data_IF_665197461298
#
_entry.id   IF_665197461298
#
_cell.length_a   1.000
_cell.length_b   1.000
_cell.length_c   1.000
_cell.angle_alpha   90.00
_cell.angle_beta   90.00
_cell.angle_gamma   90.00
#
_symmetry.space_group_name_H-M   'P 1'
#
loop_
_entity.id
_entity.type
_entity.pdbx_description
1 polymer ?
#
# COMPACT_ATOMS: atom_id res chain seq x y z
N UNK A 1 -28.50 -62.48 -3.45
CA UNK A 1 -27.52 -61.88 -4.28
C UNK A 1 -28.01 -60.93 -4.11
N UNK A 2 -26.58 -59.79 -3.91
CA UNK A 2 -26.66 -58.80 -3.70
C UNK A 2 -27.43 -57.32 -3.37
N UNK A 3 -26.67 -56.41 -1.90
CA UNK A 3 -27.58 -55.49 -1.43
C UNK A 3 -27.38 -54.25 -2.19
N UNK A 4 -28.50 -53.51 -1.69
CA UNK A 4 -29.17 -52.28 -2.71
C UNK A 4 -28.27 -51.22 -1.75
N UNK A 5 -27.12 -50.80 -2.34
CA UNK A 5 -26.39 -49.57 -1.73
C UNK A 5 -26.32 -48.38 -2.76
N UNK A 6 -27.83 -48.03 -2.23
CA UNK A 6 -27.65 -46.33 -2.96
C UNK A 6 -26.45 -45.19 -3.08
N UNK A 7 -25.61 -44.78 -3.51
CA UNK A 7 -24.70 -43.92 -3.87
C UNK A 7 -25.22 -42.45 -4.05
N UNK A 8 -24.97 -41.88 -2.70
CA UNK A 8 -25.09 -40.14 -2.81
C UNK A 8 -24.35 -39.27 -4.01
N UNK A 9 -24.88 -38.48 -4.50
CA UNK A 9 -24.50 -38.09 -5.65
C UNK A 9 -23.26 -37.23 -5.28
N UNK A 10 -22.05 -37.49 -5.74
CA UNK A 10 -20.60 -36.89 -5.58
C UNK A 10 -20.59 -35.31 -5.02
N UNK A 11 -19.81 -34.89 -3.77
CA UNK A 11 -19.45 -33.73 -3.60
C UNK A 11 -18.50 -33.62 -4.62
N UNK A 12 -18.79 -32.45 -5.79
CA UNK A 12 -17.68 -31.67 -6.79
C UNK A 12 -16.73 -31.06 -5.62
N UNK A 13 -15.30 -32.05 -5.85
CA UNK A 13 -13.77 -31.18 -4.50
C UNK A 13 -14.25 -29.70 -5.70
N UNK A 14 -14.56 -28.63 -5.25
CA UNK A 14 -14.32 -27.43 -5.66
C UNK A 14 -12.88 -27.23 -5.51
N UNK A 15 -11.82 -27.04 -6.82
CA UNK A 15 -9.93 -26.72 -6.98
C UNK A 15 -9.82 -25.40 -6.47
N UNK A 16 -9.58 -25.80 -5.07
CA UNK A 16 -8.67 -24.75 -4.36
C UNK A 16 -8.02 -23.02 -5.52
N UNK A 17 -8.15 -23.39 -6.30
CA UNK A 17 -8.08 -22.09 -7.62
C UNK A 17 -8.72 -21.19 -7.88
N UNK A 18 -9.71 -21.89 -7.97
CA UNK A 18 -11.64 -20.86 -8.24
C UNK A 18 -11.98 -20.40 -6.72
N UNK A 19 -11.17 -19.63 -6.46
CA UNK A 19 -12.62 -18.47 -5.63
C UNK A 19 -12.83 -17.35 -6.58
N UNK A 20 -14.42 -17.99 -6.78
CA UNK A 20 -15.37 -16.72 -7.39
C UNK A 20 -15.14 -15.20 -6.39
N UNK A 21 -14.97 -14.48 -6.68
CA UNK A 21 -14.94 -12.98 -6.33
C UNK A 21 -16.00 -12.61 -5.71
N UNK A 22 -16.55 -13.36 -4.64
CA UNK A 22 -17.53 -13.69 -3.65
C UNK A 22 -17.35 -14.12 -2.23
N UNK A 23 -17.31 -12.81 -1.54
CA UNK A 23 -17.66 -13.21 -0.04
C UNK A 23 -15.99 -13.19 0.78
N UNK A 24 -15.32 -11.97 1.13
CA UNK A 24 -15.38 -12.31 2.39
C UNK A 24 -13.49 -12.93 2.64
N UNK A 25 -12.79 -12.34 1.69
CA UNK A 25 -11.59 -13.17 2.10
C UNK A 25 -10.28 -11.29 1.66
N UNK A 26 -9.01 -11.83 2.40
CA UNK A 26 -8.34 -11.54 2.35
C UNK A 26 -7.64 -11.58 0.56
N UNK A 27 -7.65 -10.15 0.28
CA UNK A 27 -7.35 -9.93 -1.07
C UNK A 27 -6.12 -9.99 -1.77
N UNK A 28 -5.43 -10.95 -1.54
CA UNK A 28 -3.73 -10.91 -1.85
C UNK A 28 -2.97 -10.79 -3.66
N UNK A 29 -2.28 -9.95 -4.03
CA UNK A 29 -1.61 -9.48 -4.65
C UNK A 29 -0.94 -10.85 -5.30
N UNK A 30 -0.29 -11.09 -4.51
CA UNK A 30 0.62 -12.72 -4.83
C UNK A 30 0.28 -13.69 -5.39
N UNK A 31 -1.33 -13.81 -5.02
CA UNK A 31 -1.92 -15.18 -5.70
C UNK A 31 -2.39 -14.79 -6.81
N UNK A 32 -2.66 -13.51 -7.26
CA UNK A 32 -3.29 -13.38 -8.83
C UNK A 32 -2.25 -14.15 -10.07
N UNK A 33 -2.83 -15.24 -10.10
CA UNK A 33 -2.97 -15.52 -11.95
C UNK A 33 -3.26 -15.08 -13.48
N UNK A 34 -2.32 -14.05 -13.33
CA UNK A 34 -2.64 -13.24 -14.67
C UNK A 34 -2.76 -13.50 -15.99
N UNK A 35 -2.71 -14.24 -16.23
CA UNK A 35 -2.43 -15.40 -17.20
C UNK A 35 -3.88 -15.59 -17.38
N UNK A 36 -4.26 -16.65 -16.41
CA UNK A 36 -5.65 -17.37 -16.21
C UNK A 36 -6.89 -16.53 -16.22
N UNK A 37 -6.79 -15.51 -15.13
CA UNK A 37 -7.89 -14.20 -15.43
C UNK A 37 -7.71 -13.66 -17.29
N UNK A 38 -6.67 -13.66 -18.02
CA UNK A 38 -6.57 -13.14 -19.56
C UNK A 38 -7.44 -14.92 -19.94
N UNK A 39 -6.72 -15.80 -19.95
CA UNK A 39 -7.97 -16.55 -20.56
C UNK A 39 -9.10 -17.01 -20.58
N UNK A 40 -9.41 -16.48 -19.35
CA UNK A 40 -11.00 -16.99 -18.82
C UNK A 40 -12.23 -15.09 -19.52
N UNK A 41 -10.85 -14.23 -18.81
CA UNK A 41 -11.47 -13.13 -20.27
C UNK A 41 -11.70 -12.98 -21.41
N UNK A 42 -10.98 -14.06 -22.22
CA UNK A 42 -11.20 -14.12 -23.57
C UNK A 42 -12.28 -14.85 -23.76
N UNK A 43 -12.82 -15.97 -23.24
CA UNK A 43 -13.79 -16.79 -22.93
C UNK A 43 -15.30 -16.57 -22.69
N UNK A 44 -15.04 -15.94 -21.52
CA UNK A 44 -16.55 -15.10 -21.26
C UNK A 44 -17.10 -14.54 -21.95
N UNK A 45 -18.55 -14.97 -21.99
CA UNK A 45 -19.69 -14.20 -22.35
C UNK A 45 -20.04 -12.34 -21.75
N UNK A 46 -19.24 -12.63 -20.75
CA UNK A 46 -20.06 -11.66 -20.20
C UNK A 46 -19.16 -10.51 -19.53
N UNK A 47 -17.87 -10.18 -20.20
CA UNK A 47 -17.21 -9.19 -20.44
C UNK A 47 -17.14 -7.91 -19.09
N UNK A 48 -18.17 -7.47 -19.37
CA UNK A 48 -19.06 -6.18 -18.42
C UNK A 48 -18.52 -6.46 -17.05
N UNK A 49 -19.13 -7.93 -16.54
CA UNK A 49 -19.18 -8.86 -15.13
C UNK A 49 -17.55 -9.22 -14.68
N UNK A 50 -16.71 -9.54 -15.13
CA UNK A 50 -15.68 -9.62 -15.16
C UNK A 50 -14.69 -8.47 -14.93
N UNK A 51 -14.99 -7.33 -15.87
CA UNK A 51 -14.80 -6.03 -15.61
C UNK A 51 -14.59 -5.29 -13.87
N UNK A 52 -16.11 -5.59 -13.89
CA UNK A 52 -16.62 -4.82 -12.63
C UNK A 52 -16.16 -5.74 -11.52
N UNK A 53 -16.23 -6.93 -11.51
CA UNK A 53 -15.01 -7.47 -10.13
C UNK A 53 -13.35 -7.27 -10.02
N UNK A 54 -13.04 -7.56 -11.30
CA UNK A 54 -11.85 -6.89 -11.35
C UNK A 54 -11.43 -5.50 -10.83
N UNK A 55 -12.50 -4.55 -10.92
CA UNK A 55 -12.30 -3.30 -10.49
C UNK A 55 -13.04 -3.10 -8.80
N UNK A 56 -13.55 -3.40 -8.31
CA UNK A 56 -13.90 -3.96 -6.52
C UNK A 56 -12.90 -4.36 -6.08
N UNK A 57 -12.32 -5.32 -6.77
CA UNK A 57 -11.16 -5.62 -6.38
C UNK A 57 -9.61 -4.85 -6.36
N UNK A 58 -9.23 -3.81 -7.36
CA UNK A 58 -8.40 -3.40 -7.57
C UNK A 58 -8.92 -1.76 -6.50
N UNK A 59 -10.29 -1.60 -6.34
CA UNK A 59 -10.56 -0.26 -5.48
C UNK A 59 -10.33 -0.86 -4.39
N UNK A 60 -10.74 -1.78 -3.63
CA UNK A 60 -10.41 -2.58 -2.15
C UNK A 60 -8.98 -2.72 -1.81
N UNK A 61 -8.19 -3.28 -3.06
CA UNK A 61 -6.93 -3.01 -2.65
C UNK A 61 -6.05 -2.05 -2.11
N UNK A 62 -6.55 -1.08 -2.98
CA UNK A 62 -5.67 0.61 -3.39
C UNK A 62 -6.19 0.80 -2.02
N UNK A 63 -7.51 0.95 -1.71
CA UNK A 63 -7.72 1.61 -0.76
C UNK A 63 -6.98 1.22 1.00
N UNK A 64 -6.52 -0.06 0.69
CA UNK A 64 -5.90 -0.91 1.66
C UNK A 64 -4.48 -0.35 1.75
N UNK A 65 -3.93 0.10 0.48
CA UNK A 65 -2.31 0.36 0.32
C UNK A 65 -2.81 2.05 0.64
N UNK A 66 -3.53 2.79 0.22
CA UNK A 66 -3.32 4.05 0.93
C UNK A 66 -2.99 4.21 2.27
N UNK A 67 -4.37 2.92 3.10
CA UNK A 67 -4.25 3.09 4.45
C UNK A 67 -2.81 2.94 5.02
N UNK A 68 -2.11 1.98 4.49
CA UNK A 68 -0.46 1.79 4.64
C UNK A 68 0.57 2.79 4.64
N UNK A 69 0.31 3.60 3.16
CA UNK A 69 1.55 4.58 2.85
C UNK A 69 0.42 5.50 2.51
N UNK A 70 0.84 6.60 2.74
CA UNK A 70 -0.61 7.82 2.00
C UNK A 70 0.23 8.08 0.89
N UNK A 71 1.65 7.73 0.53
CA UNK A 71 2.45 8.69 -0.52
C UNK A 71 1.69 8.09 -1.89
N UNK A 72 1.19 6.94 -1.67
CA UNK A 72 0.87 5.93 -2.81
C UNK A 72 -0.70 6.77 -3.99
N UNK A 73 -0.76 8.45 -3.63
CA UNK A 73 -1.80 8.73 -3.82
C UNK A 73 -1.79 9.05 -5.57
N UNK A 74 -0.69 8.70 -6.20
CA UNK A 74 -0.53 8.50 -7.66
C UNK A 74 -1.52 7.44 -8.28
N UNK A 75 -1.21 6.16 -7.60
CA UNK A 75 -2.27 5.18 -8.01
C UNK A 75 -3.90 5.18 -7.87
N UNK A 76 -3.99 6.49 -7.08
CA UNK A 76 -5.73 6.71 -7.06
C UNK A 76 -6.16 7.25 -8.32
N UNK A 77 -5.63 8.52 -8.59
CA UNK A 77 -4.99 9.12 -9.90
C UNK A 77 -5.32 8.89 -11.02
N UNK A 78 -3.98 7.42 -11.08
CA UNK A 78 -3.81 7.05 -12.44
C UNK A 78 -5.44 5.53 -12.44
N UNK A 79 -5.73 5.03 -11.60
CA UNK A 79 -7.02 4.33 -11.61
C UNK A 79 -8.26 5.16 -12.13
N UNK A 80 -8.02 6.55 -11.92
CA UNK A 80 -9.03 7.47 -12.17
C UNK A 80 -9.27 7.44 -13.30
N UNK A 81 -7.92 7.81 -13.98
CA UNK A 81 -7.88 8.25 -15.41
C UNK A 81 -8.14 6.66 -16.57
N UNK A 82 -7.97 5.65 -16.09
CA UNK A 82 -8.42 4.84 -16.55
C UNK A 82 -9.92 4.51 -16.66
N UNK A 83 -10.73 4.82 -15.32
CA UNK A 83 -11.83 4.36 -15.61
C UNK A 83 -12.41 5.90 -16.32
N UNK A 84 -12.17 6.72 -16.32
CA UNK A 84 -12.67 7.91 -17.20
C UNK A 84 -12.42 7.98 -18.30
N UNK A 85 -11.08 7.38 -19.51
CA UNK A 85 -11.13 7.25 -20.27
C UNK A 85 -12.07 6.21 -21.01
N UNK A 86 -12.27 5.26 -19.98
CA UNK A 86 -13.21 4.24 -20.78
C UNK A 86 -14.68 4.93 -20.79
N UNK A 87 -15.10 5.43 -19.51
CA UNK A 87 -16.45 6.13 -19.43
C UNK A 87 -16.68 7.25 -20.46
N UNK A 88 -15.56 7.73 -20.97
CA UNK A 88 -16.05 8.48 -21.98
C UNK A 88 -15.98 8.26 -23.42
N UNK A 89 -16.31 6.64 -23.77
CA UNK A 89 -16.46 5.56 -24.70
C UNK A 89 -15.23 5.71 -25.12
N UNK A 90 -13.58 6.35 -25.22
CA UNK A 90 -12.57 6.10 -25.76
C UNK A 90 -11.79 4.63 -25.67
N UNK A 91 -12.65 3.65 -25.27
CA UNK A 91 -11.59 2.49 -24.96
C UNK A 91 -12.46 1.42 -25.13
N UNK A 92 -12.42 -0.02 -25.65
CA UNK A 92 -13.09 -1.20 -25.93
C UNK A 92 -12.85 -1.74 -24.79
N UNK A 93 -14.43 -3.05 -24.13
CA UNK A 93 -13.80 -3.44 -22.95
C UNK A 93 -12.69 -4.21 -23.13
N UNK A 94 -12.53 -4.98 -23.98
CA UNK A 94 -10.46 -5.52 -23.84
C UNK A 94 -9.30 -4.77 -23.48
N UNK A 95 -9.17 -3.20 -24.25
CA UNK A 95 -8.51 -2.19 -23.94
C UNK A 95 -8.59 -1.81 -22.54
N UNK A 96 -10.01 -1.13 -21.78
CA UNK A 96 -10.09 -1.58 -21.04
C UNK A 96 -9.58 -2.45 -19.97
N UNK A 97 -9.79 -3.73 -19.80
CA UNK A 97 -9.44 -4.76 -19.16
C UNK A 97 -8.28 -4.83 -19.49
N UNK A 98 -7.19 -4.72 -19.96
CA UNK A 98 -6.04 -4.83 -20.48
C UNK A 98 -5.67 -3.57 -19.90
N UNK A 99 -5.79 -2.37 -19.25
CA UNK A 99 -5.27 -1.73 -18.79
C UNK A 99 -5.59 -1.69 -17.15
N UNK A 100 -6.99 -1.95 -16.72
CA UNK A 100 -6.66 -2.68 -15.71
C UNK A 100 -5.51 -3.98 -15.19
N UNK A 101 -5.31 -4.54 -15.78
CA UNK A 101 -4.22 -5.44 -15.57
C UNK A 101 -2.96 -5.27 -15.27
N UNK A 102 -2.76 -4.36 -16.23
CA UNK A 102 -1.45 -3.49 -16.15
C UNK A 102 -1.36 -2.56 -14.94
N UNK A 103 -2.53 -2.00 -14.41
CA UNK A 103 -2.26 -1.26 -13.25
C UNK A 103 -1.91 -1.91 -12.35
N UNK A 104 -2.85 -3.65 -11.91
CA UNK A 104 -3.18 -4.49 -10.98
C UNK A 104 -1.65 -4.55 -10.68
N UNK A 105 -0.68 -5.20 -12.21
CA UNK A 105 0.26 -5.30 -12.03
C UNK A 105 1.62 -4.36 -11.20
N UNK A 106 0.80 -3.63 -11.83
CA UNK A 106 2.14 -2.10 -11.11
C UNK A 106 2.03 -2.19 -9.74
N UNK A 107 0.53 -2.29 -8.98
CA UNK A 107 0.14 -2.40 -7.49
C UNK A 107 0.76 -3.22 -6.77
N UNK A 108 0.96 -4.72 -7.72
CA UNK A 108 1.58 -6.23 -6.95
C UNK A 108 3.23 -5.66 -6.39
N UNK A 109 3.53 -5.34 -7.72
CA UNK A 109 5.40 -4.71 -7.69
C UNK A 109 5.69 -4.04 -6.00
N UNK A 110 4.47 -2.55 -6.49
CA UNK A 110 4.56 -1.48 -5.20
C UNK A 110 3.77 -2.31 -3.65
N UNK A 111 3.02 -3.25 -3.73
CA UNK A 111 3.20 -4.29 -2.59
C UNK A 111 4.42 -4.73 -1.80
N UNK A 112 5.18 -5.51 -2.90
CA UNK A 112 6.25 -5.94 -2.89
C UNK A 112 7.37 -5.28 -2.78
N UNK A 113 7.31 -4.19 -2.46
CA UNK A 113 8.47 -3.17 -2.83
C UNK A 113 9.31 -2.86 -1.24
N UNK A 114 8.59 -3.24 -0.02
CA UNK A 114 8.82 -3.27 1.04
C UNK A 114 10.01 -4.10 1.23
N UNK A 115 9.42 -5.72 0.41
CA UNK A 115 10.65 -6.85 0.49
C UNK A 115 11.77 -6.11 0.24
N UNK A 116 11.68 -5.99 -1.40
CA UNK A 116 12.28 -5.88 -2.60
C UNK A 116 13.53 -4.93 -1.87
N UNK A 117 12.77 -3.17 -1.27
CA UNK A 117 13.82 -2.59 -0.61
C UNK A 117 14.70 -2.44 1.08
N UNK A 118 14.12 -4.00 1.37
CA UNK A 118 14.52 -4.19 2.75
C UNK A 118 13.92 -3.70 3.83
N UNK A 119 12.52 -2.94 3.85
CA UNK A 119 12.06 -2.48 4.68
C UNK A 119 10.78 -2.74 5.25
N UNK A 120 10.50 -2.49 6.79
CA UNK A 120 8.94 -2.65 6.87
C UNK A 120 7.78 -1.91 6.16
N UNK A 121 6.59 -1.70 6.22
CA UNK A 121 5.83 -1.14 5.78
C UNK A 121 5.70 0.50 6.17
N UNK A 122 5.96 0.60 7.14
CA UNK A 122 5.84 1.62 8.21
C UNK A 122 7.45 2.32 7.76
N UNK A 123 8.66 1.69 7.84
CA UNK A 123 9.81 2.04 7.58
C UNK A 123 9.73 2.81 5.88
N UNK A 124 8.90 1.60 5.03
CA UNK A 124 8.45 2.74 3.75
C UNK A 124 7.76 3.38 3.40
N UNK A 125 7.40 3.85 3.96
CA UNK A 125 6.11 5.35 4.03
C UNK A 125 7.03 6.16 4.34
N UNK A 126 7.93 6.20 5.98
CA UNK A 126 9.07 7.38 6.20
C UNK A 126 9.90 7.37 5.20
N UNK A 127 10.45 6.81 4.48
CA UNK A 127 11.23 6.41 3.44
C UNK A 127 10.89 7.16 2.08
N UNK A 128 9.51 7.07 1.64
CA UNK A 128 8.98 7.73 0.99
C UNK A 128 8.79 9.17 0.90
N UNK A 129 8.21 9.56 2.69
CA UNK A 129 8.39 11.36 2.65
C UNK A 129 9.63 11.66 2.77
N UNK A 130 10.69 10.91 3.23
CA UNK A 130 12.52 11.74 3.13
C UNK A 130 13.06 11.67 1.60
N UNK A 131 12.27 10.69 0.86
CA UNK A 131 13.36 11.32 -0.61
C UNK A 131 13.03 12.57 -1.10
N UNK A 132 14.02 12.87 -2.02
CA UNK A 132 13.83 14.19 -2.42
C UNK A 132 14.11 13.21 -4.37
N UNK A 133 13.99 14.46 -5.33
CA UNK A 133 13.84 13.82 -6.34
C UNK A 133 14.96 13.35 -7.03
N UNK A 134 16.22 14.03 -7.19
CA UNK A 134 17.21 13.17 -7.38
C UNK A 134 17.98 12.41 -5.48
N UNK A 135 18.47 11.86 -5.89
CA UNK A 135 19.13 10.66 -4.93
C UNK A 135 20.17 10.18 -5.28
N UNK A 136 21.43 10.00 -5.16
CA UNK A 136 22.75 8.59 -5.57
C UNK A 136 22.06 7.63 -4.82
N UNK A 137 22.56 6.60 -4.97
CA UNK A 137 22.74 5.09 -4.33
C UNK A 137 22.90 5.07 -2.58
N UNK A 138 24.17 6.07 -2.49
CA UNK A 138 24.64 6.40 -1.10
C UNK A 138 23.57 7.25 -0.34
N UNK A 139 23.00 7.98 -0.86
CA UNK A 139 21.71 8.78 0.19
C UNK A 139 20.84 8.05 0.01
N UNK A 140 20.51 7.10 -1.01
CA UNK A 140 19.20 6.33 -0.65
C UNK A 140 19.57 5.65 0.32
N UNK A 141 20.50 5.02 0.61
CA UNK A 141 20.88 4.05 1.80
C UNK A 141 20.92 4.68 3.33
N UNK A 142 21.78 5.99 2.79
CA UNK A 142 21.50 6.97 4.31
C UNK A 142 19.59 6.98 4.71
N UNK A 143 18.91 7.33 3.69
CA UNK A 143 17.50 7.97 3.92
C UNK A 143 17.09 6.74 4.24
N UNK A 144 17.03 5.56 3.69
CA UNK A 144 16.88 3.96 4.58
C UNK A 144 16.77 4.19 5.85
N UNK A 145 18.41 3.88 6.26
CA UNK A 145 18.49 4.06 7.91
C UNK A 145 18.41 4.99 8.58
N UNK A 146 17.54 6.34 8.04
CA UNK A 146 17.11 7.70 8.55
C UNK A 146 16.03 6.90 9.25
N UNK A 147 15.28 6.37 8.31
CA UNK A 147 14.22 5.70 8.32
C UNK A 147 13.31 4.95 9.05
N UNK A 148 14.95 4.06 8.64
CA UNK A 148 14.61 2.84 10.40
C UNK A 148 15.04 3.43 11.44
N UNK A 149 16.19 4.46 11.83
CA UNK A 149 16.24 5.08 12.70
C UNK A 149 15.11 5.86 13.51
N UNK A 150 14.72 6.55 12.90
CA UNK A 150 13.35 7.22 13.61
C UNK A 150 12.64 6.33 13.95
N UNK A 151 11.85 4.86 12.92
CA UNK A 151 10.92 4.99 13.89
C UNK A 151 11.50 4.08 14.69
N UNK A 152 12.32 3.50 15.08
CA UNK A 152 13.45 2.61 16.12
C UNK A 152 13.39 4.01 17.19
N UNK A 153 13.88 4.68 17.51
CA UNK A 153 13.94 5.98 18.48
C UNK A 153 12.90 6.60 18.72
N UNK A 154 11.49 6.66 17.79
CA UNK A 154 9.81 6.64 18.28
C UNK A 154 9.58 5.79 19.27
N UNK A 155 9.69 4.47 18.89
CA UNK A 155 8.69 3.22 19.47
C UNK A 155 9.68 2.85 20.56
N UNK A 156 10.65 2.47 20.76
CA UNK A 156 11.42 1.09 21.18
C UNK A 156 12.34 2.24 22.21
N UNK A 157 12.96 2.94 21.92
CA UNK A 157 13.95 4.06 22.76
C UNK A 157 13.79 4.87 23.81
N UNK A 158 14.36 4.33 24.90
CA UNK A 158 13.79 5.60 26.80
C UNK A 158 14.12 6.84 26.35
N UNK A 159 14.00 7.92 26.66
CA UNK A 159 12.13 7.80 27.49
C UNK A 159 11.45 8.23 26.19
N UNK A 160 10.35 7.30 26.45
CA UNK A 160 9.37 7.10 25.41
C UNK A 160 9.09 8.24 25.26
N UNK A 161 8.89 8.91 23.89
CA UNK A 161 8.66 9.88 23.10
C UNK A 161 7.20 10.04 22.84
N UNK A 162 6.43 8.80 22.25
CA UNK A 162 4.87 8.62 22.09
C UNK A 162 4.66 8.73 23.51
N UNK A 163 4.20 9.32 24.29
CA UNK A 163 3.34 9.40 25.57
C UNK A 163 1.66 8.87 25.14
N UNK A 164 1.10 8.36 25.99
CA UNK A 164 -0.65 8.58 25.96
C UNK A 164 -1.11 9.43 25.78
N UNK A 165 -1.88 9.82 24.19
CA UNK A 165 -2.23 11.12 23.82
C UNK A 165 -1.55 12.30 23.80
N UNK A 166 -0.26 11.66 22.87
CA UNK A 166 0.70 12.62 22.38
C UNK A 166 0.08 13.77 21.97
N UNK A 167 -0.47 13.40 21.15
CA UNK A 167 -0.95 13.71 20.05
C UNK A 167 -2.50 15.40 20.75
N UNK A 168 -2.67 15.25 21.40
CA UNK A 168 -3.76 15.75 21.94
C UNK A 168 -2.88 17.63 22.40
N UNK A 169 -1.93 17.32 23.23
CA UNK A 169 -1.49 18.84 23.86
C UNK A 169 0.08 19.11 23.35
N UNK A 170 0.07 20.62 23.09
CA UNK A 170 1.21 21.44 22.42
C UNK A 170 2.33 20.65 23.09
N UNK A 171 2.76 20.69 24.42
CA UNK A 171 3.84 19.93 24.87
C UNK A 171 4.72 18.43 24.17
N UNK A 172 3.68 17.47 24.42
CA UNK A 172 4.03 16.20 23.67
C UNK A 172 4.21 16.59 22.44
N UNK A 173 3.50 17.67 21.53
CA UNK A 173 3.72 17.60 20.20
C UNK A 173 4.92 17.94 20.20
N UNK A 174 5.76 19.33 20.82
CA UNK A 174 7.03 20.04 20.82
C UNK A 174 7.98 18.58 21.10
N UNK A 175 7.99 17.78 21.94
CA UNK A 175 9.03 16.50 22.40
C UNK A 175 9.04 15.71 20.79
N UNK A 176 8.12 15.01 19.98
CA UNK A 176 7.98 14.11 18.74
C UNK A 176 8.28 15.32 17.89
N UNK A 177 8.27 16.55 17.52
CA UNK A 177 8.61 16.97 16.39
C UNK A 177 10.37 17.36 16.52
N UNK A 178 10.56 17.91 17.74
CA UNK A 178 11.96 18.17 18.24
C UNK A 178 12.92 16.19 18.52
N UNK A 179 12.10 15.24 18.63
CA UNK A 179 12.53 13.90 18.15
C UNK A 179 12.97 14.21 16.82
N UNK A 180 11.92 14.01 15.90
CA UNK A 180 11.79 13.81 14.24
C UNK A 180 12.95 14.42 13.69
N UNK A 181 13.43 15.74 14.17
CA UNK A 181 14.39 17.00 13.62
C UNK A 181 15.48 16.21 14.15
N UNK A 182 15.58 16.14 15.20
CA UNK A 182 16.88 15.56 16.25
C UNK A 182 17.74 14.33 15.39
N UNK A 183 16.61 13.33 15.00
CA UNK A 183 17.51 12.02 14.58
C UNK A 183 17.64 11.98 12.47
N UNK A 184 16.55 12.90 12.13
CA UNK A 184 16.78 13.23 11.02
C UNK A 184 17.74 14.04 10.15
N UNK A 185 18.55 14.84 11.34
CA UNK A 185 19.71 15.53 11.77
C UNK A 185 20.79 14.99 11.27
N UNK A 186 20.95 13.72 12.30
CA UNK A 186 22.02 13.01 12.47
C UNK A 186 22.10 11.98 11.34
N UNK A 187 21.08 11.82 10.82
CA UNK A 187 20.91 10.34 9.87
C UNK A 187 20.94 11.04 8.31
N UNK A 188 19.88 12.03 7.85
CA UNK A 188 20.01 12.38 6.33
C UNK A 188 21.61 12.80 5.73
N UNK A 189 21.85 12.32 4.21
CA UNK A 189 22.84 13.27 3.98
C UNK A 189 22.42 14.73 4.28
N UNK A 190 23.80 15.38 4.07
CA UNK A 190 23.82 16.62 3.83
C UNK A 190 24.04 17.45 2.88
N UNK A 191 23.66 16.90 1.37
CA UNK A 191 22.65 17.44 0.48
C UNK A 191 21.15 17.84 0.73
N UNK A 192 21.14 17.01 2.24
CA UNK A 192 19.31 18.14 2.34
C UNK A 192 20.03 19.14 3.12
N UNK A 193 19.73 20.30 2.12
CA UNK A 193 19.61 21.95 2.74
C UNK A 193 18.98 21.90 3.44
N UNK A 194 18.44 22.98 4.24
CA UNK A 194 17.72 23.89 5.47
C UNK A 194 16.15 23.82 5.16
N UNK A 195 15.67 23.80 3.57
CA UNK A 195 14.78 24.04 2.87
C UNK A 195 14.07 22.77 3.33
N UNK A 196 15.11 21.64 2.50
CA UNK A 196 14.48 19.98 1.90
C UNK A 196 14.30 19.09 3.44
N UNK A 197 15.26 19.81 4.08
CA UNK A 197 15.47 18.90 5.69
C UNK A 197 14.03 19.47 6.27
N UNK A 198 13.27 20.42 6.49
CA UNK A 198 12.70 21.25 6.99
C UNK A 198 11.52 20.43 7.13
N UNK A 199 11.31 20.66 4.87
CA UNK A 199 10.09 20.24 4.78
C UNK A 199 10.10 18.49 4.99
N UNK A 200 11.34 17.83 4.82
CA UNK A 200 10.62 16.58 5.49
C UNK A 200 10.50 16.29 6.69
N UNK A 201 11.14 16.80 7.38
CA UNK A 201 10.73 16.99 9.47
C UNK A 201 9.55 17.28 9.22
N UNK A 202 8.93 18.31 8.50
CA UNK A 202 7.12 18.55 9.01
C UNK A 202 6.57 17.35 7.64
N UNK A 203 6.61 17.41 6.79
CA UNK A 203 5.93 16.30 6.13
C UNK A 203 5.86 14.81 7.15
N UNK A 204 6.97 14.44 7.55
CA UNK A 204 6.75 13.27 8.68
C UNK A 204 5.95 13.57 10.06
N UNK A 205 6.63 14.77 10.90
CA UNK A 205 5.56 15.04 11.84
C UNK A 205 4.15 15.20 11.84
N UNK A 206 3.43 15.96 10.72
CA UNK A 206 2.50 16.10 10.12
C UNK A 206 1.17 14.80 10.14
N UNK A 207 2.22 13.81 9.27
CA UNK A 207 1.58 12.28 9.03
C UNK A 207 1.48 11.82 9.97
N UNK A 208 2.69 11.36 11.25
CA UNK A 208 2.31 11.15 12.63
C UNK A 208 1.25 11.65 13.51
N UNK A 209 1.09 12.92 13.14
CA UNK A 209 -0.05 13.38 13.87
C UNK A 209 -1.59 13.49 13.66
N UNK A 210 -1.64 13.47 11.95
CA UNK A 210 -2.78 13.16 11.57
C UNK A 210 -3.16 11.72 11.66
N UNK A 211 -2.49 10.46 11.68
CA UNK A 211 -2.21 8.74 11.82
C UNK A 211 -2.88 8.73 13.87
N UNK A 212 -1.99 9.34 14.50
CA UNK A 212 -2.61 9.43 16.04
C UNK A 212 -3.91 10.27 16.21
N UNK A 213 -4.15 11.48 15.35
CA UNK A 213 -5.93 12.00 15.84
C UNK A 213 -6.61 11.60 15.31
N UNK A 214 -6.58 10.39 14.20
CA UNK A 214 -7.21 9.29 13.74
C UNK A 214 -7.47 8.40 14.26
N UNK A 215 -7.02 7.89 15.93
CA UNK A 215 -6.92 6.75 16.32
C UNK A 215 -5.89 5.48 15.82
N UNK A 216 -5.31 6.00 14.48
CA UNK A 216 -4.16 4.72 13.74
C UNK A 216 -3.09 4.82 14.42
N UNK A 217 -1.77 4.54 13.36
CA UNK A 217 -0.66 4.34 13.57
C UNK A 217 -0.18 5.38 14.91
N UNK A 218 0.37 4.94 16.03
CA UNK A 218 1.28 5.98 16.74
C UNK A 218 0.33 6.96 17.55
N UNK A 219 -0.61 6.54 17.62
CA UNK A 219 -1.65 6.88 18.38
C UNK A 219 -1.06 7.25 20.24
N UNK A 220 -0.74 6.25 20.58
CA UNK A 220 -0.04 5.39 21.83
C UNK A 220 -1.08 5.99 23.19
#
# INVERSE_FOLDING_TARGET
>A
MVLNSSKAPGIQQEDPRYLPIKQGRTWDLSRIDFEELRQDFKMTRYKNIEIADLRAFIQHKLDQMLQENRTRTDFAQRLQQIIDTYNAGGSSNEHYFDELMKFTRAMKEEDERPIREGLTKDELELFDLLKKVKMTQEETKKVKLAAKSLLHRLLNQPPKVLVQDWYRDSQSRKVVRATVEQVLDQNLPESFDRIVFKEKCDNVFDMMLDYASQGRKWAA
#
